data_IF_484103750131
#
_entry.id   IF_484103750131
#
_cell.length_a   1.000
_cell.length_b   1.000
_cell.length_c   1.000
_cell.angle_alpha   90.00
_cell.angle_beta   90.00
_cell.angle_gamma   90.00
#
_symmetry.space_group_name_H-M   'P 1'
#
loop_
_entity.id
_entity.type
_entity.pdbx_description
1 polymer ?
#
# COMPACT_ATOMS: atom_id res chain seq x y z
N UNK A 1 -19.80 17.51 -16.15
CA UNK A 1 -18.72 16.79 -15.31
C UNK A 1 -18.32 16.82 -13.70
N UNK A 2 -17.97 15.47 -13.08
CA UNK A 2 -18.06 15.38 -11.80
C UNK A 2 -16.87 16.70 -11.34
N UNK A 3 -17.43 17.79 -10.15
CA UNK A 3 -16.79 18.88 -9.57
C UNK A 3 -15.55 17.82 -8.93
N UNK A 4 -14.40 18.61 -9.67
CA UNK A 4 -13.37 18.01 -9.00
C UNK A 4 -12.69 18.44 -7.22
N UNK A 5 -13.85 17.60 -6.38
CA UNK A 5 -13.69 17.85 -5.15
C UNK A 5 -12.31 18.24 -4.26
N UNK A 6 -12.19 19.89 -4.32
CA UNK A 6 -10.81 19.69 -3.61
C UNK A 6 -10.81 19.05 -2.38
N UNK A 7 -10.22 18.09 -2.41
CA UNK A 7 -9.71 17.12 -0.52
C UNK A 7 -9.53 18.70 0.04
N UNK A 8 -9.97 19.41 1.51
CA UNK A 8 -9.89 19.59 2.02
C UNK A 8 -7.89 19.27 2.64
N UNK A 9 -7.27 19.90 2.51
CA UNK A 9 -6.07 20.41 2.66
C UNK A 9 -5.55 19.61 4.00
N UNK A 10 -5.79 18.13 4.44
CA UNK A 10 -5.31 17.79 5.94
C UNK A 10 -3.63 18.25 6.71
N UNK A 11 -3.99 19.37 7.02
CA UNK A 11 -2.03 20.05 8.03
C UNK A 11 -2.23 18.79 8.89
N UNK A 12 -1.12 18.33 8.99
CA UNK A 12 -1.49 17.25 9.77
C UNK A 12 -1.08 17.89 11.12
N UNK A 13 -0.69 18.92 11.40
CA UNK A 13 -0.57 19.69 13.04
C UNK A 13 -1.29 20.14 12.98
N UNK A 14 -3.13 20.29 12.78
CA UNK A 14 -3.91 20.61 13.05
C UNK A 14 -4.90 19.37 13.32
N UNK A 15 -4.36 18.60 13.85
CA UNK A 15 -5.17 17.01 14.63
C UNK A 15 -4.69 17.02 15.88
N UNK A 16 -5.41 16.81 16.95
CA UNK A 16 -6.14 16.77 17.97
C UNK A 16 -4.45 15.88 18.68
N UNK A 17 -4.23 15.89 18.28
CA UNK A 17 -2.32 14.64 18.45
C UNK A 17 -1.72 14.59 17.01
N UNK A 18 -0.86 15.57 17.54
CA UNK A 18 0.22 15.82 16.28
C UNK A 18 0.93 14.26 16.14
N UNK A 19 1.60 14.23 14.44
CA UNK A 19 2.32 13.49 14.37
C UNK A 19 3.84 13.29 14.74
N UNK A 20 4.76 12.58 14.74
CA UNK A 20 5.47 12.09 14.29
C UNK A 20 6.14 12.27 13.23
N UNK A 21 6.63 13.59 13.14
CA UNK A 21 7.58 14.23 11.45
C UNK A 21 8.63 13.32 11.12
N UNK A 22 9.01 12.66 9.98
CA UNK A 22 10.37 12.41 9.59
C UNK A 22 10.82 12.56 8.21
N UNK A 23 12.03 13.03 7.61
CA UNK A 23 12.07 13.26 6.75
C UNK A 23 12.20 11.75 5.73
N UNK A 24 12.20 11.65 4.50
CA UNK A 24 12.60 10.44 3.85
C UNK A 24 13.43 10.91 2.77
N UNK A 25 13.39 10.71 1.33
CA UNK A 25 14.22 11.35 0.20
C UNK A 25 13.26 12.49 -0.55
N UNK A 26 14.01 13.11 -1.28
CA UNK A 26 13.93 14.24 -2.12
C UNK A 26 12.55 14.98 -1.59
N UNK A 27 13.01 15.59 -0.37
CA UNK A 27 12.05 16.50 0.08
C UNK A 27 10.51 16.05 0.89
N UNK A 28 10.34 14.79 0.74
CA UNK A 28 9.42 14.09 0.96
C UNK A 28 9.32 13.57 2.73
N UNK A 29 8.10 13.58 2.97
CA UNK A 29 8.09 13.49 4.56
C UNK A 29 7.28 12.20 5.06
N UNK A 30 7.09 11.48 5.94
CA UNK A 30 6.01 10.83 6.32
C UNK A 30 5.67 11.67 8.38
N UNK A 31 4.33 11.58 7.80
CA UNK A 31 3.67 12.19 9.28
C UNK A 31 2.84 10.80 9.72
N UNK A 32 3.24 10.33 11.29
CA UNK A 32 2.82 8.95 11.55
C UNK A 32 2.39 9.34 13.21
N UNK A 33 1.42 8.58 13.71
CA UNK A 33 0.66 8.10 14.54
C UNK A 33 1.10 6.56 15.09
N UNK A 34 1.35 6.88 16.56
CA UNK A 34 1.39 5.06 16.83
C UNK A 34 0.34 4.86 17.54
N UNK A 35 -0.69 5.66 18.40
CA UNK A 35 -1.88 5.64 18.87
C UNK A 35 -3.44 6.27 17.75
N UNK A 36 -3.55 5.70 16.38
CA UNK A 36 -4.75 6.54 15.67
C UNK A 36 -5.99 6.88 16.68
N UNK A 37 -6.16 5.56 17.49
CA UNK A 37 -7.09 5.32 18.75
C UNK A 37 -7.21 6.76 19.38
N UNK A 38 -5.54 7.68 19.65
CA UNK A 38 -5.99 8.96 20.19
C UNK A 38 -6.41 10.20 19.64
N UNK A 39 -6.79 9.82 18.87
CA UNK A 39 -6.71 11.64 17.70
C UNK A 39 -8.80 11.44 18.04
N UNK A 40 -9.03 12.68 18.79
CA UNK A 40 -10.97 12.72 18.59
C UNK A 40 -11.25 12.67 17.40
N UNK A 41 -12.35 12.40 17.50
CA UNK A 41 -13.52 11.71 16.40
C UNK A 41 -13.91 12.45 15.44
N UNK A 42 -13.52 13.94 15.74
CA UNK A 42 -13.70 15.31 14.34
C UNK A 42 -12.32 14.55 13.37
N UNK A 43 -11.12 14.87 14.39
CA UNK A 43 -9.98 14.45 13.72
C UNK A 43 -9.71 13.65 12.98
N UNK A 44 -10.25 12.20 13.44
CA UNK A 44 -10.41 11.00 12.99
C UNK A 44 -11.35 11.04 11.28
N UNK A 45 -12.59 11.87 11.59
CA UNK A 45 -13.22 12.34 10.45
C UNK A 45 -12.66 12.97 9.13
N UNK A 46 -11.64 13.65 9.45
CA UNK A 46 -10.84 14.78 8.41
C UNK A 46 -9.82 13.67 8.14
N UNK A 47 -9.14 12.61 8.64
CA UNK A 47 -8.55 11.69 8.18
C UNK A 47 -8.80 10.65 7.50
N UNK A 48 -10.19 10.14 7.56
CA UNK A 48 -11.19 9.41 6.85
C UNK A 48 -10.95 10.31 5.52
N UNK A 49 -11.56 11.24 5.45
CA UNK A 49 -11.92 11.51 4.14
C UNK A 49 -10.52 11.74 3.25
N UNK A 50 -9.76 12.51 3.65
CA UNK A 50 -8.00 12.06 3.00
C UNK A 50 -7.51 10.63 2.93
N UNK A 51 -8.25 9.85 3.36
CA UNK A 51 -7.66 8.26 3.50
C UNK A 51 -8.51 8.12 1.94
N UNK A 52 -9.51 8.60 1.69
CA UNK A 52 -10.72 8.12 1.11
C UNK A 52 -10.06 8.39 -0.04
N UNK A 53 -9.74 10.09 -0.30
CA UNK A 53 -9.40 10.56 -1.48
C UNK A 53 -8.31 10.44 -1.94
N UNK A 54 -7.12 9.72 -0.83
CA UNK A 54 -5.64 9.38 -1.57
C UNK A 54 -6.52 7.85 -2.07
N UNK A 55 -6.85 7.01 -1.55
CA UNK A 55 -7.16 5.59 -1.96
C UNK A 55 -7.54 5.87 -3.71
N UNK A 56 -8.68 6.69 -3.81
CA UNK A 56 -9.60 6.81 -4.86
C UNK A 56 -8.49 7.63 -5.73
N UNK A 57 -7.53 8.26 -5.75
CA UNK A 57 -6.32 8.44 -6.43
C UNK A 57 -5.41 7.49 -6.67
N UNK A 58 -4.97 7.09 -5.88
CA UNK A 58 -3.87 6.06 -5.87
C UNK A 58 -4.17 4.56 -6.41
N UNK A 59 -5.56 3.61 -6.58
CA UNK A 59 -6.04 2.87 -6.90
C UNK A 59 -6.20 3.35 -8.42
N UNK A 60 -7.71 4.47 -8.78
CA UNK A 60 -7.90 4.92 -9.82
C UNK A 60 -9.45 3.90 -9.64
N UNK A 61 -9.80 3.81 -8.52
CA UNK A 61 -11.00 3.33 -8.27
C UNK A 61 -11.78 3.84 -6.87
N UNK A 62 -13.21 3.66 -7.26
CA UNK A 62 -13.84 4.20 -5.99
C UNK A 62 -14.07 3.23 -4.70
N UNK A 63 -13.27 3.43 -3.90
CA UNK A 63 -13.42 2.13 -2.66
C UNK A 63 -13.57 3.31 -1.62
N UNK A 64 -15.18 3.75 -1.63
CA UNK A 64 -15.79 4.45 -0.42
C UNK A 64 -16.35 4.03 0.79
N UNK A 65 -17.18 2.70 -0.22
CA UNK A 65 -17.80 2.26 0.55
C UNK A 65 -17.19 1.00 1.55
N UNK A 66 -16.13 0.52 1.11
CA UNK A 66 -14.90 -0.88 1.56
C UNK A 66 -14.26 0.14 2.57
N UNK A 67 -13.98 1.45 2.58
CA UNK A 67 -13.62 2.32 3.60
C UNK A 67 -14.30 2.73 4.56
N UNK A 68 -15.53 2.91 4.50
CA UNK A 68 -16.45 3.11 5.43
C UNK A 68 -17.18 2.31 6.08
N UNK A 69 -17.31 1.19 5.56
CA UNK A 69 -17.12 0.17 6.20
C UNK A 69 -15.86 -0.35 6.61
N UNK A 70 -15.12 -0.07 6.74
CA UNK A 70 -13.44 -0.41 6.87
C UNK A 70 -13.56 0.76 8.57
N UNK A 71 -14.34 1.65 8.60
CA UNK A 71 -13.92 2.70 9.82
C UNK A 71 -14.44 2.69 10.49
N UNK A 72 -16.24 2.81 9.91
CA UNK A 72 -16.95 1.91 10.92
C UNK A 72 -16.97 0.47 11.82
N UNK A 73 -16.04 -0.65 11.42
CA UNK A 73 -15.58 -1.46 12.14
C UNK A 73 -14.53 -1.03 13.18
N UNK A 74 -14.10 0.37 13.09
CA UNK A 74 -13.29 0.62 14.07
C UNK A 74 -12.01 0.90 13.91
N UNK A 75 -11.84 0.58 12.44
CA UNK A 75 -10.08 1.31 11.96
C UNK A 75 -9.31 1.75 12.61
N UNK A 76 -9.72 3.17 13.08
CA UNK A 76 -8.73 3.83 14.26
C UNK A 76 -8.24 3.20 15.17
N UNK A 77 -9.40 2.32 15.89
CA UNK A 77 -9.08 1.88 17.04
C UNK A 77 -8.27 0.82 17.00
N UNK A 78 -7.99 -0.29 15.67
CA UNK A 78 -7.54 -1.18 15.76
C UNK A 78 -6.20 -1.29 14.88
N UNK A 79 -5.83 -0.50 14.66
CA UNK A 79 -4.02 -0.18 13.70
C UNK A 79 -3.60 0.51 14.45
N UNK A 80 -2.23 -0.38 14.49
CA UNK A 80 -1.38 0.10 15.82
C UNK A 80 -0.52 0.71 15.19
N UNK A 81 -0.25 1.18 13.78
CA UNK A 81 0.57 2.37 13.85
C UNK A 81 -0.25 3.06 11.66
N UNK A 82 -0.39 4.05 11.85
CA UNK A 82 -0.49 4.51 10.35
C UNK A 82 -0.14 6.31 10.62
N UNK A 83 0.69 6.15 9.00
CA UNK A 83 1.01 6.85 8.50
C UNK A 83 1.17 7.72 7.04
N UNK A 84 0.91 9.16 7.03
CA UNK A 84 0.52 9.81 5.38
C UNK A 84 2.40 10.39 4.99
N UNK A 85 2.52 9.86 3.56
CA UNK A 85 3.76 10.63 3.09
C UNK A 85 2.96 11.41 2.38
N UNK A 86 4.06 13.29 2.95
CA UNK A 86 3.32 13.68 2.39
C UNK A 86 4.98 14.09 1.45
N UNK A 87 4.35 15.41 -0.38
CA UNK A 87 5.08 15.71 -0.39
C UNK A 87 5.90 17.22 0.20
N UNK A 88 7.30 17.37 -0.85
CA UNK A 88 7.96 18.94 -0.49
C UNK A 88 6.90 20.43 0.13
N UNK A 89 5.85 20.31 -0.25
CA UNK A 89 4.47 21.19 -0.19
C UNK A 89 3.70 20.47 0.88
N UNK A 90 3.83 19.65 1.52
CA UNK A 90 3.25 19.06 2.79
C UNK A 90 1.87 18.37 2.52
N UNK A 91 1.80 17.95 1.06
CA UNK A 91 0.25 17.54 0.26
C UNK A 91 0.51 15.92 0.73
N UNK A 92 -0.59 15.52 1.24
CA UNK A 92 -0.56 13.99 1.38
C UNK A 92 -0.49 13.25 -0.19
N UNK A 93 0.56 12.47 -0.23
CA UNK A 93 0.44 11.64 -1.95
C UNK A 93 0.41 10.18 -1.45
N UNK A 94 0.26 9.73 -0.12
CA UNK A 94 0.72 8.21 0.56
C UNK A 94 0.02 8.12 1.37
N UNK A 95 -0.59 7.03 1.70
CA UNK A 95 -0.63 6.36 3.34
C UNK A 95 -0.40 4.85 3.38
N UNK A 96 0.35 4.17 4.27
CA UNK A 96 0.17 3.32 4.80
C UNK A 96 0.19 2.92 6.68
N UNK A 97 -0.03 1.85 6.98
CA UNK A 97 -0.08 1.34 8.04
C UNK A 97 0.15 0.17 8.72
N UNK A 98 0.44 -0.64 9.62
CA UNK A 98 0.53 -2.33 10.14
C UNK A 98 -0.34 -2.75 11.52
N UNK A 99 -0.92 -3.39 11.74
CA UNK A 99 -0.81 -4.03 13.08
C UNK A 99 0.18 -4.78 13.51
N UNK A 100 0.61 -4.76 15.34
CA UNK A 100 1.16 -5.36 16.03
C UNK A 100 0.52 -6.90 16.05
N UNK A 101 0.31 -7.89 15.57
CA UNK A 101 -0.39 -9.33 16.37
C UNK A 101 0.90 -10.03 16.83
N UNK A 102 0.32 -11.04 17.23
CA UNK A 102 0.96 -12.63 17.38
C UNK A 102 -0.24 -13.13 16.35
N UNK A 103 0.51 -14.21 15.19
CA UNK A 103 0.35 -15.45 14.48
C UNK A 103 1.08 -16.29 14.68
N UNK A 104 0.02 -17.42 15.25
CA UNK A 104 0.58 -19.34 15.72
C UNK A 104 1.60 -18.64 16.78
N UNK A 105 1.50 -17.77 17.81
CA UNK A 105 2.13 -17.37 18.82
C UNK A 105 3.73 -17.12 18.56
N UNK A 106 4.00 -16.56 17.65
CA UNK A 106 4.63 -15.35 16.52
C UNK A 106 4.92 -14.35 16.92
N UNK A 107 5.59 -13.39 16.96
CA UNK A 107 5.38 -11.90 16.74
C UNK A 107 5.05 -11.75 15.19
N UNK A 108 4.13 -11.00 14.83
CA UNK A 108 4.02 -10.35 13.63
C UNK A 108 3.47 -8.85 13.14
N UNK A 109 4.01 -8.29 12.27
CA UNK A 109 3.86 -7.24 11.42
C UNK A 109 2.58 -7.43 10.61
N UNK A 110 1.35 -7.67 10.58
CA UNK A 110 0.68 -7.20 9.28
C UNK A 110 0.39 -5.54 8.93
N UNK A 111 0.87 -5.63 7.51
CA UNK A 111 1.04 -4.73 7.05
C UNK A 111 -0.35 -4.25 5.95
N UNK A 112 -1.14 -3.49 6.50
CA UNK A 112 -1.76 -2.91 6.30
C UNK A 112 -2.28 -1.88 4.74
N UNK A 113 -3.47 -1.74 4.40
CA UNK A 113 -3.55 -0.85 3.32
C UNK A 113 -2.52 0.13 3.02
N UNK A 114 -1.17 0.06 1.80
CA UNK A 114 -0.90 1.19 2.03
C UNK A 114 -0.92 1.77 0.07
N UNK A 115 -0.95 2.93 -0.06
CA UNK A 115 -0.67 3.18 -1.46
C UNK A 115 -0.33 5.08 -1.33
N UNK A 116 0.13 5.04 -2.82
CA UNK A 116 1.20 6.03 -3.37
C UNK A 116 0.49 6.37 -5.15
N UNK A 117 -0.28 7.55 -4.51
CA UNK A 117 -0.67 8.33 -6.00
C UNK A 117 0.47 8.30 -6.95
N UNK A 118 -0.06 8.25 -8.12
CA UNK A 118 0.62 7.26 -9.22
C UNK A 118 1.75 7.90 -9.63
N UNK A 119 1.63 9.40 -9.88
CA UNK A 119 2.29 10.59 -9.98
C UNK A 119 3.51 10.89 -9.38
N UNK A 120 3.74 10.30 -7.97
CA UNK A 120 4.38 9.79 -6.99
C UNK A 120 5.38 8.29 -6.75
N UNK A 121 4.95 7.57 -7.31
CA UNK A 121 5.25 6.00 -7.40
C UNK A 121 6.84 5.90 -7.64
N UNK A 122 7.15 6.30 -8.69
CA UNK A 122 8.60 6.47 -8.62
C UNK A 122 9.57 6.81 -8.10
N UNK A 123 8.99 7.75 -7.08
CA UNK A 123 10.08 8.15 -5.77
C UNK A 123 10.24 7.14 -4.99
N UNK A 124 9.72 5.84 -5.62
CA UNK A 124 9.77 4.95 -4.38
C UNK A 124 9.31 4.55 -2.80
N UNK A 125 8.44 5.62 -2.68
CA UNK A 125 7.90 6.30 -1.33
C UNK A 125 7.19 5.26 -0.20
N UNK A 126 6.59 3.83 -1.08
CA UNK A 126 5.69 2.79 -0.67
C UNK A 126 7.28 2.07 0.45
N UNK A 127 8.25 1.81 -0.53
CA UNK A 127 9.57 1.11 -0.14
C UNK A 127 10.17 1.88 1.24
N UNK A 128 9.77 2.85 1.28
CA UNK A 128 10.95 3.84 2.35
C UNK A 128 9.82 3.92 3.62
N UNK A 129 8.41 4.24 3.16
CA UNK A 129 7.68 3.67 4.29
C UNK A 129 7.77 2.52 4.83
N UNK A 130 7.73 1.32 4.32
CA UNK A 130 7.72 0.32 4.77
C UNK A 130 8.64 -0.09 5.38
N UNK A 131 10.16 0.66 4.69
CA UNK A 131 11.40 0.23 5.62
C UNK A 131 11.10 1.08 7.03
N UNK A 132 10.89 2.10 7.46
CA UNK A 132 10.61 2.92 8.21
C UNK A 132 9.72 2.44 9.19
N UNK A 133 8.54 1.66 9.01
CA UNK A 133 8.18 0.85 9.92
C UNK A 133 8.53 -0.39 10.31
N UNK A 134 9.45 -1.50 9.56
CA UNK A 134 10.32 -2.59 10.18
C UNK A 134 11.56 -2.37 10.81
N UNK A 135 12.13 -0.62 10.45
CA UNK A 135 13.38 -0.58 10.94
C UNK A 135 12.82 -0.38 12.80
N UNK A 136 11.70 0.50 12.88
CA UNK A 136 11.20 1.04 14.11
C UNK A 136 11.23 -0.55 14.89
N UNK A 137 9.87 -1.24 14.53
CA UNK A 137 9.68 -2.39 15.25
C UNK A 137 10.58 -3.83 15.33
N UNK A 138 11.57 -3.68 14.43
CA UNK A 138 12.46 -5.13 14.21
C UNK A 138 13.79 -4.64 15.55
N UNK A 139 14.41 -2.82 15.25
CA UNK A 139 15.02 -2.46 16.43
C UNK A 139 14.43 -2.83 17.84
N UNK A 140 13.33 -2.66 18.02
CA UNK A 140 12.85 -2.59 19.61
C UNK A 140 12.78 -3.94 19.92
N UNK A 141 13.00 -4.88 19.28
CA UNK A 141 13.62 -6.44 19.62
C UNK A 141 14.37 -7.33 18.69
N UNK A 142 15.24 -6.92 18.59
CA UNK A 142 16.44 -6.93 17.72
C UNK A 142 16.74 -8.75 17.30
N UNK A 143 16.90 -9.47 18.68
CA UNK A 143 16.75 -10.78 18.96
C UNK A 143 15.71 -11.69 18.19
N UNK A 144 14.69 -11.11 18.20
CA UNK A 144 13.47 -11.69 17.83
C UNK A 144 13.29 -11.69 16.43
N UNK A 145 12.63 -12.97 16.22
CA UNK A 145 12.26 -13.34 14.68
C UNK A 145 10.87 -12.60 14.56
N UNK A 146 10.62 -12.12 13.36
CA UNK A 146 9.14 -10.69 13.40
C UNK A 146 8.77 -11.52 12.22
N UNK A 147 7.59 -11.95 11.63
CA UNK A 147 6.77 -12.05 10.57
C UNK A 147 6.17 -10.73 10.24
N UNK A 148 6.27 -10.86 8.76
CA UNK A 148 5.44 -9.27 8.46
C UNK A 148 4.48 -10.27 7.07
N UNK A 149 3.49 -9.88 7.34
CA UNK A 149 2.64 -10.59 6.69
C UNK A 149 1.92 -9.29 5.82
N UNK A 150 1.65 -9.71 4.60
CA UNK A 150 0.81 -8.49 3.50
C UNK A 150 -0.43 -9.47 3.25
N UNK A 151 -1.55 -8.92 2.47
CA UNK A 151 -2.05 -9.43 1.25
C UNK A 151 -1.80 -8.63 0.23
N UNK A 152 -2.19 -9.47 -0.80
CA UNK A 152 -1.61 -8.72 -2.27
C UNK A 152 -2.65 -9.28 -3.51
N UNK A 153 -2.62 -8.40 -4.59
CA UNK A 153 -3.25 -8.71 -5.73
C UNK A 153 -2.50 -8.23 -6.91
N UNK A 154 -1.46 -7.56 -6.21
CA UNK A 154 -0.25 -6.97 -6.94
C UNK A 154 1.21 -7.53 -7.44
N UNK A 155 1.22 -7.91 -8.56
CA UNK A 155 3.08 -8.67 -8.29
C UNK A 155 3.76 -7.64 -8.60
N UNK A 156 3.98 -6.47 -9.07
CA UNK A 156 4.74 -5.70 -8.14
C UNK A 156 4.96 -5.44 -6.79
N UNK A 157 3.86 -5.63 -6.06
CA UNK A 157 4.61 -5.73 -4.84
C UNK A 157 4.55 -6.88 -3.94
N UNK A 158 4.82 -8.02 -4.26
CA UNK A 158 5.12 -9.41 -4.33
C UNK A 158 6.75 -9.46 -4.83
N UNK A 159 6.45 -8.77 -5.79
CA UNK A 159 8.39 -8.76 -6.68
C UNK A 159 9.26 -7.82 -6.15
N UNK A 160 8.82 -6.54 -5.08
CA UNK A 160 9.25 -5.51 -4.70
C UNK A 160 9.65 -6.10 -3.16
N UNK A 161 8.89 -7.44 -2.75
CA UNK A 161 9.44 -8.04 -1.37
C UNK A 161 10.00 -8.93 -1.79
N UNK A 162 10.27 -9.77 -2.47
CA UNK A 162 11.12 -10.79 -2.41
C UNK A 162 12.54 -9.59 -2.97
N UNK A 163 12.86 -8.89 -4.28
CA UNK A 163 13.26 -8.03 -4.48
C UNK A 163 14.30 -7.42 -3.48
N UNK A 164 13.41 -6.95 -2.07
CA UNK A 164 14.03 -6.34 -1.33
C UNK A 164 14.66 -7.09 0.15
N UNK A 165 13.58 -7.62 0.49
CA UNK A 165 14.35 -8.56 1.53
C UNK A 165 15.03 -10.07 0.93
N UNK A 166 14.74 -10.80 -0.10
CA UNK A 166 15.65 -11.56 -0.26
C UNK A 166 14.55 -12.55 -0.98
N UNK A 167 14.51 -13.26 -2.23
CA UNK A 167 13.68 -14.77 -2.14
C UNK A 167 13.41 -15.53 -1.09
N UNK A 168 14.56 -16.16 -0.54
CA UNK A 168 14.63 -17.05 0.21
C UNK A 168 13.72 -17.26 1.79
N UNK A 169 13.42 -15.57 1.88
CA UNK A 169 12.72 -14.80 3.05
C UNK A 169 11.43 -14.66 2.80
N UNK A 170 10.43 -14.84 2.02
CA UNK A 170 9.39 -14.66 0.98
C UNK A 170 8.44 -15.67 0.73
N UNK A 171 7.52 -15.43 0.92
CA UNK A 171 6.80 -16.94 0.99
C UNK A 171 5.52 -16.44 0.08
N UNK A 172 4.43 -16.85 -0.57
CA UNK A 172 4.59 -18.54 -1.02
C UNK A 172 5.89 -18.33 -1.92
N UNK A 173 6.39 -19.40 -2.42
CA UNK A 173 7.75 -19.18 -3.08
C UNK A 173 7.06 -20.62 -4.49
N UNK A 174 7.03 -20.26 -5.54
CA UNK A 174 6.83 -20.81 -6.70
C UNK A 174 7.33 -22.27 -7.30
N UNK A 175 8.44 -22.37 -6.14
CA UNK A 175 9.47 -23.44 -6.82
C UNK A 175 9.46 -24.07 -5.22
N UNK A 176 8.99 -23.88 -4.34
CA UNK A 176 9.08 -24.84 -2.93
C UNK A 176 7.47 -25.00 -1.89
N UNK A 177 7.42 -26.35 -1.45
CA UNK A 177 6.35 -26.29 -0.52
C UNK A 177 6.12 -25.13 0.35
N UNK A 178 5.13 -24.58 1.00
CA UNK A 178 5.04 -23.84 2.06
C UNK A 178 5.13 -24.14 3.05
N UNK A 179 5.97 -23.84 4.25
CA UNK A 179 6.76 -24.44 5.49
C UNK A 179 5.89 -24.27 5.94
N UNK A 180 5.27 -25.53 7.24
CA UNK A 180 4.25 -25.33 8.17
C UNK A 180 3.99 -24.32 8.72
N UNK A 181 5.40 -23.79 9.50
CA UNK A 181 4.72 -22.66 10.12
C UNK A 181 4.59 -21.61 9.54
N UNK A 182 5.19 -21.32 8.20
CA UNK A 182 4.80 -19.78 7.49
C UNK A 182 2.70 -20.37 7.20
N UNK A 183 2.54 -21.67 7.08
CA UNK A 183 1.11 -21.66 6.46
C UNK A 183 0.11 -21.83 8.07
N UNK A 184 0.62 -21.61 9.19
CA UNK A 184 0.08 -21.66 10.39
C UNK A 184 0.06 -19.77 10.27
N UNK A 185 0.95 -19.38 10.35
CA UNK A 185 0.93 -17.91 10.58
C UNK A 185 0.45 -17.16 9.30
N UNK A 186 -0.07 -17.82 8.34
CA UNK A 186 -0.50 -17.17 7.04
C UNK A 186 -2.41 -17.03 7.57
N UNK A 187 -2.78 -18.47 8.02
CA UNK A 187 -3.88 -19.27 8.33
C UNK A 187 -4.61 -18.67 9.77
N UNK A 188 -3.66 -18.09 11.09
CA UNK A 188 -3.84 -17.29 11.93
C UNK A 188 -4.44 -15.76 11.71
N UNK A 189 -3.43 -15.34 10.59
CA UNK A 189 -3.45 -13.67 9.94
C UNK A 189 -4.95 -13.71 8.91
N UNK A 190 -4.82 -14.98 8.04
CA UNK A 190 -6.57 -15.19 7.45
C UNK A 190 -7.81 -15.09 7.94
N UNK A 191 -7.62 -15.96 8.88
CA UNK A 191 -8.80 -15.91 10.35
C UNK A 191 -8.94 -14.52 10.38
N UNK A 192 -8.42 -14.21 11.21
CA UNK A 192 -8.06 -12.70 12.26
C UNK A 192 -9.09 -11.68 10.96
N UNK A 193 -8.79 -11.66 9.86
CA UNK A 193 -9.12 -10.96 8.57
C UNK A 193 -10.30 -11.10 8.47
N UNK A 194 -11.45 -12.45 8.61
CA UNK A 194 -12.32 -12.98 8.34
C UNK A 194 -12.56 -14.28 6.74
N UNK A 195 -10.82 -14.32 6.23
CA UNK A 195 -10.76 -14.80 5.56
C UNK A 195 -10.04 -16.47 5.38
N UNK A 196 -10.48 -17.06 6.39
CA UNK A 196 -9.28 -18.10 7.02
C UNK A 196 -10.16 -19.32 5.95
N UNK A 197 -11.20 -19.45 6.32
CA UNK A 197 -11.77 -20.42 5.39
C UNK A 197 -11.37 -20.38 3.66
N UNK A 198 -11.00 -19.48 3.34
CA UNK A 198 -10.77 -19.10 2.07
C UNK A 198 -8.93 -19.18 1.44
N UNK A 199 -8.27 -19.49 2.71
CA UNK A 199 -7.08 -19.44 2.57
C UNK A 199 -6.28 -21.08 2.05
N UNK A 200 -6.81 -21.42 0.41
CA UNK A 200 -4.91 -22.26 0.49
C UNK A 200 -4.05 -22.16 1.15
N UNK A 201 -3.87 -23.32 2.22
CA UNK A 201 -2.10 -23.45 2.62
C UNK A 201 -1.24 -23.68 1.81
N UNK A 202 -1.29 -24.34 0.80
CA UNK A 202 0.02 -25.00 -0.15
C UNK A 202 0.12 -23.41 -0.84
N UNK A 203 -0.41 -22.53 -1.42
CA UNK A 203 0.05 -21.81 -2.48
C UNK A 203 0.04 -20.36 -1.61
N UNK A 204 -0.99 -19.99 -0.75
CA UNK A 204 -1.42 -19.12 0.43
C UNK A 204 -2.31 -18.07 -0.55
N UNK A 205 -2.84 -18.71 -1.30
CA UNK A 205 -3.97 -18.13 -1.94
C UNK A 205 -5.15 -17.87 -1.28
N UNK A 206 -5.37 -16.73 -1.07
CA UNK A 206 -7.36 -16.55 -0.04
C UNK A 206 -7.98 -16.21 -1.62
N UNK A 207 -8.91 -17.11 -1.69
CA UNK A 207 -10.13 -17.19 -2.36
C UNK A 207 -11.19 -15.92 -2.28
N UNK A 208 -11.72 -14.83 -2.84
CA UNK A 208 -12.72 -14.14 -2.35
C UNK A 208 -11.74 -13.16 -1.49
N UNK A 209 -10.90 -12.93 -1.21
CA UNK A 209 -9.82 -11.68 -0.10
C UNK A 209 -10.79 -10.74 -0.50
N UNK A 210 -10.89 -10.09 -1.57
CA UNK A 210 -11.93 -8.57 -1.67
C UNK A 210 -13.20 -8.57 -1.75
N UNK A 211 -13.91 -9.24 -1.75
CA UNK A 211 -15.34 -9.87 -1.73
C UNK A 211 -15.78 -8.44 -1.35
N UNK A 212 -15.68 -7.59 -0.51
CA UNK A 212 -16.53 -6.24 0.30
C UNK A 212 -16.10 -5.24 -1.18
N UNK A 213 -15.55 -5.18 -1.83
CA UNK A 213 -15.64 -4.42 -3.38
C UNK A 213 -16.32 -4.76 -4.03
N UNK A 214 -17.58 -3.93 -4.60
CA UNK A 214 -18.74 -4.05 -5.17
C UNK A 214 -18.34 -4.20 -6.82
N UNK A 215 -17.06 -3.08 -7.17
CA UNK A 215 -16.21 -3.05 -8.02
C UNK A 215 -14.96 -3.36 -8.44
N UNK A 216 -14.18 -2.69 -9.89
CA UNK A 216 -12.64 -3.44 -9.98
C UNK A 216 -11.82 -2.88 -8.19
N UNK A 217 -10.54 -3.87 -8.06
CA UNK A 217 -9.81 -3.12 -7.10
C UNK A 217 -9.28 -1.99 -7.68
N UNK A 218 -8.42 -1.67 -9.03
CA UNK A 218 -8.06 -1.22 -9.44
C UNK A 218 -8.48 -1.01 -10.98
N UNK A 219 -8.66 0.70 -10.83
CA UNK A 219 -8.44 1.19 -12.37
C UNK A 219 -7.63 0.50 -13.81
N UNK A 220 -6.59 0.40 -13.41
CA UNK A 220 -5.67 -0.77 -14.14
C UNK A 220 -4.87 -1.47 -13.29
N UNK A 221 -4.91 -3.23 -14.11
CA UNK A 221 -4.31 -4.33 -13.72
C UNK A 221 -2.93 -3.93 -13.37
N UNK A 222 -2.32 -4.07 -12.00
CA UNK A 222 -1.05 -3.68 -11.95
C UNK A 222 -0.26 -5.18 -12.55
N UNK A 223 1.37 -4.28 -12.92
CA UNK A 223 2.16 -5.12 -13.28
C UNK A 223 3.37 -5.01 -12.41
N UNK A 224 4.23 -6.03 -12.96
CA UNK A 224 5.34 -5.48 -11.92
C UNK A 224 6.84 -5.95 -13.11
N UNK A 225 6.65 -6.04 -14.23
CA UNK A 225 7.04 -5.93 -15.54
C UNK A 225 8.38 -7.44 -15.62
N UNK A 226 8.04 -8.19 -14.87
CA UNK A 226 8.50 -9.35 -15.18
C UNK A 226 7.27 -10.43 -15.52
N UNK A 227 7.40 -10.85 -16.73
CA UNK A 227 6.58 -11.45 -17.44
C UNK A 227 6.04 -12.67 -17.14
N UNK A 228 6.95 -13.88 -16.02
CA UNK A 228 6.46 -14.63 -15.94
C UNK A 228 5.38 -14.67 -14.71
N UNK A 229 6.03 -13.85 -13.70
CA UNK A 229 4.94 -13.39 -12.58
C UNK A 229 3.85 -12.52 -12.81
N UNK A 230 3.97 -11.71 -13.89
CA UNK A 230 2.84 -11.43 -14.44
C UNK A 230 2.07 -12.26 -14.94
N UNK A 231 2.08 -13.36 -15.38
CA UNK A 231 1.04 -14.21 -16.13
C UNK A 231 0.85 -14.94 -15.13
N UNK A 232 1.64 -15.35 -14.30
CA UNK A 232 1.14 -16.18 -12.68
C UNK A 232 -0.22 -15.63 -12.25
N UNK A 233 0.12 -14.25 -12.01
CA UNK A 233 -0.79 -13.42 -11.04
C UNK A 233 -1.92 -13.31 -11.69
N UNK A 234 -1.90 -13.08 -13.57
CA UNK A 234 -3.29 -13.14 -14.22
C UNK A 234 -3.71 -14.57 -14.08
N UNK A 235 -3.38 -15.67 -14.04
CA UNK A 235 -3.90 -16.43 -14.54
C UNK A 235 -4.33 -17.61 -13.00
N UNK A 236 -3.53 -17.29 -11.76
CA UNK A 236 -4.12 -17.84 -10.56
C UNK A 236 -4.34 -17.37 -9.45
N UNK A 237 -4.51 -15.80 -9.74
CA UNK A 237 -5.18 -14.75 -8.42
C UNK A 237 -6.24 -13.94 -9.35
N UNK A 238 -7.35 -14.66 -9.31
CA UNK A 238 -8.63 -14.17 -9.69
C UNK A 238 -9.29 -13.02 -8.79
N UNK A 239 -10.49 -12.09 -9.18
CA UNK A 239 -10.74 -10.85 -9.70
C UNK A 239 -10.57 -10.57 -8.31
N UNK A 240 -11.06 -11.38 -7.24
CA UNK A 240 -11.41 -10.63 -5.91
C UNK A 240 -10.14 -11.62 -4.83
N UNK A 241 -9.93 -12.14 -5.61
CA UNK A 241 -8.32 -13.09 -5.12
C UNK A 241 -7.58 -12.35 -4.39
N UNK A 242 -6.46 -12.91 -3.69
CA UNK A 242 -4.94 -12.05 -3.14
C UNK A 242 -3.97 -13.23 -2.73
N UNK A 243 -2.93 -12.99 -2.44
CA UNK A 243 -2.18 -14.12 -2.07
C UNK A 243 -1.19 -13.25 -0.81
N UNK A 244 -1.32 -14.23 0.04
CA UNK A 244 -1.34 -14.01 1.38
C UNK A 244 0.25 -14.20 1.08
N UNK A 245 1.12 -12.88 1.52
CA UNK A 245 2.51 -13.17 1.48
C UNK A 245 2.88 -12.59 2.97
N UNK A 246 4.21 -13.33 3.12
CA UNK A 246 4.79 -13.53 4.49
C UNK A 246 6.32 -13.72 4.18
N UNK A 247 7.21 -12.67 5.27
CA UNK A 247 8.12 -12.08 5.14
C UNK A 247 8.88 -12.63 6.61
N UNK A 248 10.14 -13.59 6.46
CA UNK A 248 10.81 -13.84 8.15
C UNK A 248 11.46 -12.88 8.12
N UNK A 249 11.48 -11.71 8.81
CA UNK A 249 12.78 -10.70 9.00
C UNK A 249 13.03 -10.63 10.66
N UNK A 250 14.54 -10.48 10.73
CA UNK A 250 15.01 -10.37 11.78
C UNK A 250 16.33 -9.16 11.53
N UNK A 251 17.15 -8.50 12.39
CA UNK A 251 17.87 -7.32 12.48
C UNK A 251 19.03 -7.55 11.17
N UNK A 252 19.42 -8.73 11.14
CA UNK A 252 20.29 -9.15 10.60
C UNK A 252 19.37 -9.03 8.65
N UNK A 253 18.37 -9.44 8.63
CA UNK A 253 17.70 -9.31 6.98
C UNK A 253 17.45 -8.10 7.19
N UNK A 254 17.05 -7.05 8.01
CA UNK A 254 16.98 -5.57 7.92
C UNK A 254 18.11 -5.11 7.45
N UNK A 255 19.19 -5.64 8.19
CA UNK A 255 20.54 -4.42 7.70
C UNK A 255 20.88 -4.76 6.36
N UNK A 256 20.80 -6.09 5.98
CA UNK A 256 20.81 -6.63 4.37
C UNK A 256 19.94 -5.53 3.75
N UNK A 257 19.05 -5.48 3.79
CA UNK A 257 17.81 -5.03 2.54
C UNK A 257 18.22 -3.14 2.95
N UNK A 258 19.05 -2.82 3.92
CA UNK A 258 19.24 -1.47 4.09
C UNK A 258 20.82 -0.89 3.69
N UNK A 259 21.73 -1.91 3.72
CA UNK A 259 22.36 -1.80 2.79
C UNK A 259 22.99 -2.19 1.28
N UNK A 260 21.87 -3.18 0.68
CA UNK A 260 21.66 -3.48 -0.61
C UNK A 260 20.47 -1.74 -1.29
N UNK A 261 20.36 -1.13 -0.13
CA UNK A 261 19.47 0.36 -0.38
C UNK A 261 20.45 1.39 -1.45
N UNK A 262 21.61 1.22 -1.13
CA UNK A 262 22.67 2.32 -0.84
C UNK A 262 22.01 2.85 -2.03
N UNK A 263 22.26 4.00 -1.82
CA UNK A 263 21.36 5.61 -2.58
C UNK A 263 22.39 5.90 -4.72
N UNK A 264 21.46 5.14 -5.12
CA UNK A 264 21.67 5.76 -6.52
C UNK A 264 22.03 7.23 -6.28
N UNK A 265 23.19 7.66 -7.28
CA UNK A 265 23.69 8.88 -7.38
C UNK A 265 22.08 9.70 -7.34
N UNK A 266 22.28 10.85 -6.65
CA UNK A 266 21.46 12.23 -6.92
C UNK A 266 21.08 12.81 -8.36
N UNK A 267 20.06 12.02 -8.81
CA UNK A 267 19.27 13.02 -10.17
C UNK A 267 19.32 14.33 -9.78
N UNK A 268 19.89 14.95 -10.37
CA UNK A 268 19.33 16.87 -10.39
C UNK A 268 17.79 16.67 -10.20
N UNK A 269 17.03 17.43 -9.03
CA UNK A 269 16.21 17.36 -8.57
C UNK A 269 14.97 17.50 -9.57
N UNK A 270 14.11 16.43 -10.52
CA UNK A 270 12.73 16.77 -11.14
C UNK A 270 11.93 17.10 -10.28
N UNK A 271 11.84 18.26 -10.34
CA UNK A 271 10.74 19.55 -9.77
C UNK A 271 9.58 18.33 -10.09
N UNK A 272 9.08 17.91 -8.78
CA UNK A 272 7.47 17.51 -8.64
C UNK A 272 6.52 18.12 -9.41
N UNK A 273 5.33 17.12 -9.98
CA UNK A 273 5.00 17.63 -10.98
C UNK A 273 3.94 18.61 -10.88
N UNK A 274 4.11 19.65 -10.71
CA UNK A 274 3.28 20.65 -10.61
C UNK A 274 2.04 20.14 -10.34
N UNK A 275 0.47 20.79 -9.17
CA UNK A 275 -0.83 20.26 -9.59
C UNK A 275 -1.11 21.27 -10.87
N UNK A 276 -1.12 21.40 -11.83
CA UNK A 276 -2.08 21.80 -12.96
C UNK A 276 -3.16 21.12 -13.28
N UNK A 277 -3.91 21.43 -13.10
CA UNK A 277 -5.25 21.39 -14.08
C UNK A 277 -5.06 20.77 -15.61
N UNK A 278 -6.36 20.20 -15.84
CA UNK A 278 -6.03 19.75 -17.50
C UNK A 278 -6.08 20.79 -18.04
N UNK A 279 -5.17 20.67 -19.62
CA UNK A 279 -4.74 21.53 -19.99
C UNK A 279 -6.43 22.17 -21.08
N UNK A 280 -6.03 23.33 -20.90
CA UNK A 280 -7.12 24.25 -21.38
C UNK A 280 -7.06 23.88 -23.02
N UNK A 281 -7.79 22.96 -23.94
CA UNK A 281 -7.79 22.63 -25.06
C UNK A 281 -8.19 24.33 -25.73
N UNK A 282 -7.82 24.87 -26.69
CA UNK A 282 -7.98 26.17 -27.41
C UNK A 282 -9.37 25.83 -28.00
N UNK A 283 -10.45 26.24 -27.81
CA UNK A 283 -11.51 27.02 -28.55
C UNK A 283 -11.17 27.04 -30.14
N UNK A 284 -10.97 26.01 -31.02
CA UNK A 284 -11.35 26.45 -32.63
C UNK A 284 -12.77 25.72 -33.13
N UNK A 285 -13.20 26.74 -33.12
CA UNK A 285 -14.54 26.67 -33.92
C UNK A 285 -14.38 25.97 -35.56
N UNK A 286 -15.44 25.76 -36.09
CA UNK A 286 -15.61 24.57 -37.05
C UNK A 286 -15.47 25.59 -38.73
N UNK A 287 -14.80 24.83 -39.21
CA UNK A 287 -15.15 24.99 -40.71
C UNK A 287 -14.90 23.53 -41.47
N UNK A 288 -15.74 22.50 -41.56
CA UNK A 288 -16.23 22.71 -42.95
C UNK A 288 -15.95 21.51 -44.16
N UNK A 289 -16.28 20.83 -44.92
CA UNK A 289 -16.39 19.71 -46.08
C UNK A 289 -17.00 18.51 -45.61
N UNK A 290 -17.69 18.30 -46.48
CA UNK A 290 -17.85 16.64 -46.76
C UNK A 290 -17.97 16.65 -48.50
N UNK A 291 -18.21 15.91 -49.04
CA UNK A 291 -17.97 14.33 -49.29
C UNK A 291 -17.27 14.11 -50.84
N UNK A 292 -17.68 12.75 -50.35
CA UNK A 292 -17.24 11.69 -51.56
C UNK A 292 -15.97 11.00 -51.86
N UNK A 293 -15.81 9.96 -51.91
CA UNK A 293 -16.73 8.78 -52.59
C UNK A 293 -15.86 7.44 -53.06
N UNK A 294 -16.49 6.53 -52.51
CA UNK A 294 -16.36 5.25 -52.83
C UNK A 294 -16.07 4.67 -54.22
N UNK A 295 -14.97 3.19 -54.54
CA UNK A 295 -16.01 2.31 -54.71
C UNK A 295 -15.73 1.39 -53.67
#
# INVERSE_FOLDING_TARGET
MPEKTRIPYLKPDELSVPPIMRPIRDGYRIARWNSPAALEPSCRDRLQATLLGLAARAFGADHSDYWRARVASGFFDQISCLALILDPQGIPVGWGGYHRRRFASRRALYLDAAGVVPAHRRFGLSSALTTHFLTREILTHPWSGTYVVLRTRNPAVYSGWRKGVGAAHVFPRRDQHVPPDIARVSWDAAKWLGDGPGLDPDTLLIHNAYRMFEGRIYGVAPRSGDPELDTYFAREVGPKDAVMVVARMNALTLARTLFHRSPRPRRPALVPPTHEGPPTRPSGSPEGLSPRGRP
#
